data_IF_637830802516
#
_entry.id   IF_637830802516
#
_cell.length_a   1.000
_cell.length_b   1.000
_cell.length_c   1.000
_cell.angle_alpha   90.00
_cell.angle_beta   90.00
_cell.angle_gamma   90.00
#
_symmetry.space_group_name_H-M   'P 1'
#
loop_
_entity.id
_entity.type
_entity.pdbx_description
1 polymer ?
#
# COMPACT_ATOMS: atom_id res chain seq x y z
N UNK A 1 -49.29 -3.24 39.70
CA UNK A 1 -47.64 -4.03 39.65
C UNK A 1 -46.71 -2.76 39.46
N UNK A 2 -45.59 -2.42 40.51
CA UNK A 2 -44.79 -2.08 40.39
C UNK A 2 -43.50 -2.59 39.59
N UNK A 3 -42.73 -1.76 38.70
CA UNK A 3 -41.20 -2.43 38.13
C UNK A 3 -40.33 -1.59 38.35
N UNK A 4 -39.03 -2.07 39.16
CA UNK A 4 -37.77 -1.48 39.63
C UNK A 4 -36.32 -2.07 38.29
N UNK A 5 -35.99 -1.65 38.03
CA UNK A 5 -34.96 -1.18 37.29
C UNK A 5 -33.24 -1.26 37.73
N UNK A 6 -32.54 -2.09 38.18
CA UNK A 6 -31.13 -1.49 38.23
C UNK A 6 -29.96 -2.11 37.37
N UNK A 7 -29.31 -0.96 37.20
CA UNK A 7 -28.12 -0.99 36.05
C UNK A 7 -26.59 -1.52 37.35
N UNK A 8 -25.80 -2.63 36.87
CA UNK A 8 -24.45 -2.91 37.53
C UNK A 8 -23.61 -2.23 36.09
N UNK A 9 -22.33 -1.88 36.77
CA UNK A 9 -20.97 -1.47 35.85
C UNK A 9 -20.08 -2.47 36.78
N UNK A 10 -19.87 -3.26 35.85
CA UNK A 10 -18.26 -4.42 36.75
C UNK A 10 -19.02 -4.74 37.70
N UNK A 11 -20.34 -4.82 38.14
CA UNK A 11 -20.77 -5.48 39.60
C UNK A 11 -20.94 -4.66 40.36
N UNK A 12 -21.15 -3.24 40.40
CA UNK A 12 -21.11 -1.81 41.03
C UNK A 12 -22.56 -1.57 40.37
N UNK A 13 -23.72 -1.26 41.34
CA UNK A 13 -25.00 -0.50 41.08
C UNK A 13 -24.57 0.60 40.66
N UNK A 14 -25.42 1.68 39.47
CA UNK A 14 -25.12 2.73 39.05
C UNK A 14 -26.34 3.42 39.27
N UNK A 15 -26.44 4.11 40.47
CA UNK A 15 -28.09 4.71 40.81
C UNK A 15 -28.58 5.64 39.56
N UNK A 16 -27.47 6.06 39.37
CA UNK A 16 -28.08 7.37 38.28
C UNK A 16 -28.95 6.62 36.93
N UNK A 17 -28.94 5.46 36.80
CA UNK A 17 -29.75 5.00 35.85
C UNK A 17 -31.23 3.66 36.11
N UNK A 18 -31.10 4.10 37.35
CA UNK A 18 -32.12 3.31 38.25
C UNK A 18 -33.74 3.58 37.78
N UNK A 19 -34.20 2.78 37.13
CA UNK A 19 -35.57 3.35 36.40
C UNK A 19 -35.52 3.08 34.77
N UNK A 20 -34.38 3.45 34.56
CA UNK A 20 -33.78 3.51 32.83
C UNK A 20 -33.86 2.64 32.32
N UNK A 21 -34.55 2.58 31.10
CA UNK A 21 -34.45 1.41 30.11
C UNK A 21 -33.82 1.28 29.11
N UNK A 22 -33.12 1.91 29.00
CA UNK A 22 -31.54 2.27 28.38
C UNK A 22 -30.26 2.80 28.98
N UNK A 23 -29.31 2.51 28.51
CA UNK A 23 -28.47 3.69 28.90
C UNK A 23 -27.39 4.06 28.03
N UNK A 24 -27.33 5.17 27.82
CA UNK A 24 -26.64 6.15 26.73
C UNK A 24 -25.78 5.92 26.33
N UNK A 25 -24.82 5.77 25.23
CA UNK A 25 -23.64 5.35 24.61
C UNK A 25 -22.57 6.14 25.17
N UNK A 26 -22.44 7.68 25.98
CA UNK A 26 -21.68 8.26 26.06
C UNK A 26 -21.31 7.53 27.78
N UNK A 27 -22.28 6.70 28.17
CA UNK A 27 -22.00 6.28 29.66
C UNK A 27 -21.31 5.17 29.77
N UNK A 28 -20.81 4.68 28.28
CA UNK A 28 -20.51 3.42 28.21
C UNK A 28 -18.98 3.77 27.72
N UNK A 29 -18.25 2.38 28.08
CA UNK A 29 -16.99 2.34 27.83
C UNK A 29 -16.09 1.03 27.40
N UNK A 30 -15.49 1.03 26.22
CA UNK A 30 -14.63 -0.51 25.73
C UNK A 30 -14.32 -0.99 27.54
N UNK A 31 -14.46 -2.29 27.16
CA UNK A 31 -14.46 -3.28 28.22
C UNK A 31 -15.06 -2.92 29.72
N UNK A 32 -16.17 -1.94 29.45
CA UNK A 32 -17.64 -2.40 30.41
C UNK A 32 -18.04 -3.45 30.54
N UNK A 33 -18.21 -3.98 31.80
CA UNK A 33 -19.46 -5.41 31.89
C UNK A 33 -20.42 -4.51 32.26
N UNK A 34 -21.82 -4.54 31.60
CA UNK A 34 -22.66 -4.19 32.05
C UNK A 34 -24.13 -5.61 32.37
N UNK A 35 -24.48 -5.42 33.24
CA UNK A 35 -25.82 -6.08 33.52
C UNK A 35 -27.25 -5.74 34.68
N UNK A 36 -28.15 -6.01 34.22
CA UNK A 36 -29.43 -5.06 34.61
C UNK A 36 -30.38 -6.20 35.32
N UNK A 37 -30.42 -5.90 36.30
CA UNK A 37 -32.16 -6.58 37.37
C UNK A 37 -32.83 -5.56 37.03
N UNK A 38 -34.05 -6.39 37.02
CA UNK A 38 -35.63 -6.09 37.14
C UNK A 38 -36.07 -6.50 38.12
N UNK A 39 -37.07 -5.80 39.14
CA UNK A 39 -37.85 -6.66 39.74
C UNK A 39 -39.35 -5.75 40.06
N UNK A 40 -40.19 -7.04 39.70
CA UNK A 40 -41.68 -6.49 39.84
C UNK A 40 -42.48 -6.96 41.18
N UNK A 41 -43.58 -5.55 41.43
CA UNK A 41 -44.09 -6.59 42.53
C UNK A 41 -45.63 -5.82 42.32
N UNK A 42 -46.06 -7.06 42.94
CA UNK A 42 -47.73 -6.85 42.90
C UNK A 42 -48.18 -6.02 44.05
N UNK A 43 -47.46 -5.78 45.12
CA UNK A 43 -48.01 -5.38 46.47
C UNK A 43 -47.56 -6.32 47.52
N UNK A 44 -47.91 -7.71 47.36
CA UNK A 44 -47.83 -8.93 48.29
C UNK A 44 -46.75 -9.70 47.72
N UNK A 45 -46.44 -10.04 46.86
CA UNK A 45 -45.23 -10.44 46.28
C UNK A 45 -44.34 -9.57 45.59
N UNK A 46 -42.96 -10.27 45.33
CA UNK A 46 -42.21 -9.69 44.40
C UNK A 46 -41.35 -10.26 43.76
N UNK A 47 -40.86 -10.49 42.43
CA UNK A 47 -40.01 -11.55 41.37
C UNK A 47 -38.78 -10.43 41.17
N UNK A 48 -37.32 -11.01 40.54
CA UNK A 48 -36.54 -10.44 40.34
C UNK A 48 -35.56 -11.16 39.49
N UNK A 49 -35.16 -10.56 38.41
CA UNK A 49 -34.53 -11.65 36.95
C UNK A 49 -33.25 -10.42 37.13
N UNK A 50 -31.96 -11.16 36.78
CA UNK A 50 -31.03 -10.47 36.48
C UNK A 50 -30.61 -10.61 34.69
N UNK A 51 -30.29 -9.90 33.90
CA UNK A 51 -29.55 -10.23 32.73
C UNK A 51 -28.24 -10.85 32.55
N UNK A 52 -27.54 -11.75 31.63
CA UNK A 52 -26.68 -11.93 31.71
C UNK A 52 -25.54 -10.73 31.43
N UNK A 53 -24.28 -11.04 31.70
CA UNK A 53 -23.64 -9.45 31.34
C UNK A 53 -22.94 -9.68 30.21
N UNK A 54 -22.89 -8.20 29.32
CA UNK A 54 -22.83 -8.01 28.57
C UNK A 54 -21.64 -7.12 28.46
N UNK A 55 -20.51 -7.28 27.99
CA UNK A 55 -19.19 -6.36 27.66
C UNK A 55 -19.57 -5.44 26.58
N UNK A 56 -19.26 -3.83 27.36
CA UNK A 56 -19.13 -3.45 25.88
C UNK A 56 -17.62 -2.86 25.25
N UNK A 57 -17.56 -3.02 23.92
CA UNK A 57 -16.89 -3.10 23.40
C UNK A 57 -16.35 -4.39 22.65
N UNK A 58 -16.54 -4.23 21.57
CA UNK A 58 -16.12 -5.26 20.74
C UNK A 58 -15.90 -6.23 20.15
N UNK A 59 -15.85 -6.64 19.34
CA UNK A 59 -15.24 -7.28 18.35
C UNK A 59 -13.93 -6.68 18.41
N UNK A 60 -13.01 -6.93 18.94
CA UNK A 60 -12.01 -6.46 18.62
C UNK A 60 -11.43 -6.94 17.21
N UNK A 61 -11.33 -5.38 16.06
CA UNK A 61 -11.79 -5.83 14.98
C UNK A 61 -10.24 -6.30 14.67
N UNK A 62 -10.31 -7.54 13.66
CA UNK A 62 -8.93 -8.60 13.54
C UNK A 62 -8.71 -7.43 12.80
N UNK A 63 -7.03 -7.23 13.13
CA UNK A 63 -6.27 -6.42 11.69
C UNK A 63 -5.92 -7.30 10.70
N UNK A 64 -6.15 -7.03 9.76
CA UNK A 64 -5.72 -7.50 8.20
C UNK A 64 -4.43 -6.43 7.41
N UNK A 65 -3.69 -7.09 6.95
CA UNK A 65 -2.92 -6.67 6.64
C UNK A 65 -3.06 -5.82 5.86
N UNK A 66 -2.44 -4.62 5.34
CA UNK A 66 -2.99 -4.11 3.80
C UNK A 66 -2.37 -4.64 2.71
N UNK A 67 -3.11 -4.38 1.75
CA UNK A 67 -2.99 -4.97 0.32
C UNK A 67 -2.57 -4.04 -1.00
N UNK A 68 -1.64 -4.61 -1.98
CA UNK A 68 -0.93 -3.59 -3.01
C UNK A 68 -1.87 -4.44 -4.21
N UNK A 69 -3.12 -3.57 -4.39
CA UNK A 69 -4.41 -3.67 -5.38
C UNK A 69 -3.76 -3.51 -7.18
N UNK A 70 -2.97 -2.69 -7.39
CA UNK A 70 -2.34 -2.72 -8.78
C UNK A 70 -0.66 -2.46 -7.95
N UNK A 71 0.01 -3.15 -9.45
CA UNK A 71 1.73 -2.68 -8.97
C UNK A 71 2.21 -2.69 -10.64
N UNK A 72 2.88 -2.00 -11.16
CA UNK A 72 3.44 -2.38 -12.38
C UNK A 72 5.00 -1.75 -12.19
N UNK A 73 5.98 -1.78 -13.63
CA UNK A 73 7.70 -0.90 -13.36
C UNK A 73 6.59 0.13 -15.03
N UNK A 74 7.01 0.93 -15.14
CA UNK A 74 7.04 2.37 -15.69
C UNK A 74 8.33 2.57 -16.32
N UNK A 75 8.47 2.70 -17.68
CA UNK A 75 7.55 2.11 -18.71
C UNK A 75 7.76 0.50 -18.54
N UNK A 76 6.64 -0.18 -19.49
CA UNK A 76 6.76 -1.58 -19.36
C UNK A 76 7.73 -2.58 -20.12
N UNK A 77 8.42 -1.34 -20.81
CA UNK A 77 8.98 -2.19 -21.97
C UNK A 77 10.26 -0.72 -22.13
N UNK A 78 11.20 -0.84 -20.89
CA UNK A 78 12.58 0.63 -20.71
C UNK A 78 13.30 0.28 -21.78
N UNK A 79 13.99 0.90 -22.20
CA UNK A 79 15.42 1.05 -22.96
C UNK A 79 16.35 2.01 -22.40
N UNK A 80 17.50 1.60 -22.53
CA UNK A 80 18.90 1.97 -21.84
C UNK A 80 18.52 3.39 -21.51
N UNK A 81 17.56 4.56 -22.03
CA UNK A 81 17.92 6.16 -21.36
C UNK A 81 16.66 6.34 -20.50
N UNK A 82 15.68 5.60 -20.28
CA UNK A 82 14.67 5.29 -19.12
C UNK A 82 14.70 5.11 -17.93
N UNK A 83 14.10 5.79 -17.08
CA UNK A 83 14.38 5.43 -16.07
C UNK A 83 13.39 4.42 -15.60
N UNK A 84 12.96 3.29 -14.30
CA UNK A 84 12.34 2.50 -14.02
C UNK A 84 11.31 3.40 -13.18
N UNK A 85 10.41 3.54 -12.93
CA UNK A 85 9.75 4.18 -11.76
C UNK A 85 8.79 2.99 -11.46
N UNK A 86 8.00 2.45 -10.38
CA UNK A 86 7.57 1.63 -9.43
C UNK A 86 5.84 2.53 -9.40
N UNK A 87 5.30 2.03 -9.79
CA UNK A 87 4.13 2.53 -9.40
C UNK A 87 3.01 1.32 -8.91
N UNK A 88 2.00 2.01 -7.87
CA UNK A 88 1.41 1.04 -7.21
C UNK A 88 0.28 1.61 -6.26
N UNK A 89 -0.69 1.12 -6.25
CA UNK A 89 -1.97 1.39 -5.28
C UNK A 89 -2.31 0.31 -3.91
N UNK A 90 -2.24 0.78 -3.16
CA UNK A 90 -2.89 -0.09 -1.60
C UNK A 90 -4.13 0.21 -1.23
N UNK A 91 -4.55 -0.43 -0.37
CA UNK A 91 -5.43 -0.97 0.39
C UNK A 91 -5.32 -1.16 1.23
N UNK A 92 -6.49 -0.99 2.40
CA UNK A 92 -6.43 -2.04 3.75
C UNK A 92 -8.37 -1.93 4.17
N UNK A 93 -8.16 -3.14 4.72
CA UNK A 93 -9.84 -3.51 4.89
C UNK A 93 -10.46 -2.73 5.87
N UNK A 94 -9.96 -2.12 6.83
CA UNK A 94 -10.22 -1.26 8.04
C UNK A 94 -10.04 0.14 7.62
N UNK A 95 -9.57 0.22 6.03
CA UNK A 95 -9.27 1.69 5.92
C UNK A 95 -7.93 2.28 6.65
N UNK A 96 -7.64 1.50 7.55
CA UNK A 96 -6.36 2.25 8.07
C UNK A 96 -5.07 2.82 6.98
N UNK A 97 -4.42 3.69 7.68
CA UNK A 97 -3.33 4.53 7.12
C UNK A 97 -1.78 3.49 6.50
N UNK A 98 -1.69 3.55 5.72
CA UNK A 98 -0.12 3.23 5.31
C UNK A 98 0.73 4.25 5.84
N UNK A 99 1.67 3.40 6.91
CA UNK A 99 2.93 4.37 7.40
C UNK A 99 4.21 3.63 6.92
N UNK A 100 4.56 2.74 7.07
CA UNK A 100 5.53 1.84 6.39
C UNK A 100 5.74 1.59 4.94
N UNK A 101 6.66 1.46 4.44
CA UNK A 101 6.85 0.99 2.76
C UNK A 101 8.47 0.20 2.82
N UNK A 102 8.49 -1.19 2.46
CA UNK A 102 9.78 -1.14 2.07
C UNK A 102 10.18 -1.59 0.57
N UNK A 103 11.00 -1.42 -0.08
CA UNK A 103 11.29 -1.44 -1.53
C UNK A 103 12.38 -2.50 -1.60
N UNK A 104 12.40 -3.06 -2.29
CA UNK A 104 14.13 -3.56 -2.76
C UNK A 104 14.26 -3.99 -4.20
N UNK A 105 15.36 -3.80 -5.07
CA UNK A 105 15.22 -4.04 -6.72
C UNK A 105 16.47 -4.78 -6.92
N UNK A 106 16.39 -5.98 -7.48
CA UNK A 106 17.58 -6.70 -8.09
C UNK A 106 17.14 -6.28 -9.96
N UNK A 107 18.82 -6.48 -9.61
CA UNK A 107 19.59 -6.84 -11.22
C UNK A 107 19.94 -8.36 -11.40
N UNK A 108 19.62 -8.79 -12.61
CA UNK A 108 19.76 -10.09 -12.68
C UNK A 108 19.77 -11.07 -11.51
N UNK A 109 18.98 -11.16 -10.73
CA UNK A 109 18.72 -11.65 -9.61
C UNK A 109 19.67 -11.32 -8.30
N UNK A 110 20.42 -10.49 -8.41
CA UNK A 110 21.38 -9.58 -7.45
C UNK A 110 20.97 -8.59 -6.82
N UNK A 111 20.74 -8.21 -4.96
CA UNK A 111 20.34 -7.23 -4.67
C UNK A 111 21.08 -5.87 -5.08
N UNK A 112 20.41 -4.89 -5.46
CA UNK A 112 21.32 -3.70 -5.58
C UNK A 112 21.62 -2.81 -4.51
N UNK A 113 20.94 -2.45 -3.11
CA UNK A 113 21.08 -1.89 -2.45
C UNK A 113 19.70 -0.23 -2.19
N UNK A 114 19.00 -0.45 -3.61
CA UNK A 114 18.48 0.65 -4.19
C UNK A 114 16.93 0.70 -3.24
N UNK A 115 16.29 1.23 -2.56
CA UNK A 115 14.94 1.25 -1.76
C UNK A 115 14.12 2.24 -2.17
N UNK A 116 14.42 3.58 -3.11
CA UNK A 116 13.69 4.35 -4.06
C UNK A 116 12.64 3.38 -4.57
N UNK A 117 11.67 4.12 -5.30
CA UNK A 117 10.11 3.65 -6.17
C UNK A 117 11.02 4.36 -7.25
N UNK A 118 12.16 4.65 -7.69
CA UNK A 118 12.63 5.33 -9.14
C UNK A 118 14.29 4.66 -9.38
N UNK A 119 14.58 3.56 -10.75
CA UNK A 119 16.03 3.77 -10.72
C UNK A 119 16.36 4.56 -11.98
N UNK A 120 17.09 5.42 -12.24
CA UNK A 120 17.88 6.47 -13.22
C UNK A 120 18.01 5.23 -14.07
N UNK A 121 17.87 6.13 -15.49
CA UNK A 121 18.48 5.15 -16.29
C UNK A 121 19.87 5.02 -16.49
N UNK A 122 20.97 5.96 -16.21
CA UNK A 122 22.35 5.83 -16.05
C UNK A 122 22.77 4.28 -15.19
N UNK A 123 21.81 3.90 -14.39
CA UNK A 123 22.28 2.70 -13.32
C UNK A 123 21.51 1.07 -14.34
N UNK A 124 21.08 1.72 -15.63
CA UNK A 124 20.79 0.18 -16.55
C UNK A 124 21.37 0.37 -17.17
N UNK A 125 21.57 -1.24 -18.36
CA UNK A 125 22.33 -1.48 -19.40
C UNK A 125 21.14 -2.61 -20.15
N UNK A 126 21.50 -2.63 -21.13
CA UNK A 126 20.44 -3.35 -21.89
C UNK A 126 20.81 -4.77 -21.88
N UNK A 127 19.97 -5.44 -21.98
CA UNK A 127 19.47 -6.97 -21.79
C UNK A 127 19.51 -7.54 -20.17
N UNK A 128 19.68 -6.79 -19.30
CA UNK A 128 19.79 -6.58 -17.54
C UNK A 128 17.88 -6.90 -17.30
N UNK A 129 17.83 -7.89 -16.42
CA UNK A 129 16.41 -7.91 -16.47
C UNK A 129 16.33 -7.01 -14.41
N UNK A 130 15.63 -6.57 -14.10
CA UNK A 130 15.17 -5.10 -13.19
C UNK A 130 14.24 -6.37 -12.39
N UNK A 131 14.02 -6.41 -11.43
CA UNK A 131 13.22 -6.72 -10.74
C UNK A 131 13.00 -5.98 -9.39
N UNK A 132 11.90 -5.49 -8.70
CA UNK A 132 11.14 -4.42 -7.63
C UNK A 132 10.27 -5.48 -6.84
N UNK A 133 11.01 -5.86 -5.33
CA UNK A 133 9.81 -6.32 -4.38
C UNK A 133 9.36 -5.08 -3.23
N UNK A 134 8.26 -5.14 -3.11
CA UNK A 134 7.58 -4.52 -2.36
C UNK A 134 6.40 -4.97 -1.43
N UNK A 135 6.86 -4.55 -0.48
CA UNK A 135 5.85 -4.94 1.13
C UNK A 135 5.09 -3.46 1.53
N UNK A 136 4.29 -3.58 2.53
CA UNK A 136 3.82 -2.01 2.99
C UNK A 136 2.73 -2.64 4.39
N UNK A 137 2.91 -0.99 5.35
CA UNK A 137 2.61 -2.30 6.59
C UNK A 137 1.33 -0.70 7.08
N UNK A 138 0.28 -0.64 7.98
CA UNK A 138 -0.33 -0.32 8.53
C UNK A 138 0.13 0.16 10.15
N UNK A 139 1.23 -0.51 10.42
CA UNK A 139 2.23 -0.12 11.52
C UNK A 139 1.60 -1.15 12.77
N UNK A 140 1.00 -2.32 12.07
CA UNK A 140 0.59 -3.60 13.28
C UNK A 140 0.92 -4.45 12.35
N UNK A 141 0.70 -4.78 11.25
CA UNK A 141 0.87 -5.92 10.30
C UNK A 141 2.06 -5.44 9.06
N UNK A 142 2.48 -6.42 8.28
CA UNK A 142 3.07 -5.99 7.08
C UNK A 142 2.10 -6.79 5.72
N UNK A 143 2.03 -6.46 5.09
CA UNK A 143 1.48 -7.11 3.62
C UNK A 143 2.05 -7.68 3.06
N UNK A 144 1.99 -9.38 2.82
CA UNK A 144 2.92 -10.22 1.60
C UNK A 144 4.23 -9.29 0.52
N UNK A 145 5.38 -9.50 0.73
CA UNK A 145 5.61 -9.33 -0.35
C UNK A 145 5.08 -9.52 -2.24
N UNK A 146 5.20 -8.41 -2.90
CA UNK A 146 4.73 -8.14 -4.13
C UNK A 146 5.89 -8.08 -5.03
N UNK A 147 5.87 -8.21 -6.33
CA UNK A 147 7.18 -7.99 -7.08
C UNK A 147 6.39 -8.31 -8.80
N UNK A 148 8.01 -7.80 -9.38
CA UNK A 148 7.03 -7.01 -10.63
C UNK A 148 8.49 -7.17 -11.11
N UNK A 149 8.40 -7.42 -12.60
CA UNK A 149 10.16 -7.65 -13.57
C UNK A 149 10.05 -6.31 -14.95
N UNK A 150 11.05 -6.36 -15.33
CA UNK A 150 11.14 -5.65 -16.64
C UNK A 150 12.22 -5.96 -17.09
N UNK A 151 12.44 -6.37 -18.66
CA UNK A 151 14.11 -6.37 -19.05
C UNK A 151 14.19 -5.05 -19.73
N UNK A 152 15.41 -4.62 -20.05
CA UNK A 152 15.92 -3.49 -20.36
C UNK A 152 16.24 -3.68 -21.88
N UNK A 153 15.84 -2.88 -22.69
CA UNK A 153 15.73 -3.11 -24.46
C UNK A 153 16.68 -2.28 -25.07
N UNK A 154 16.88 -2.21 -26.03
CA UNK A 154 18.00 -1.68 -26.59
C UNK A 154 17.83 -0.43 -27.26
N UNK A 155 18.09 0.82 -26.76
CA UNK A 155 18.11 2.19 -27.20
C UNK A 155 18.85 2.21 -28.77
N UNK A 156 17.79 2.44 -29.95
CA UNK A 156 18.21 3.01 -30.87
C UNK A 156 19.65 3.61 -31.12
N UNK A 157 20.52 3.64 -32.44
CA UNK A 157 21.75 4.54 -32.59
C UNK A 157 21.51 5.80 -33.35
N UNK A 158 21.94 6.63 -32.81
CA UNK A 158 21.60 7.90 -33.26
C UNK A 158 22.47 8.25 -34.60
N UNK A 159 22.79 9.36 -35.60
CA UNK A 159 23.31 9.85 -36.58
C UNK A 159 23.49 11.03 -35.87
N UNK A 160 24.47 11.34 -35.70
CA UNK A 160 24.86 12.88 -34.43
C UNK A 160 25.59 14.11 -35.49
N UNK A 161 26.44 13.87 -37.17
CA UNK A 161 26.35 14.70 -38.31
C UNK A 161 26.03 13.78 -39.21
N UNK A 162 26.01 14.46 -40.42
CA UNK A 162 25.48 13.91 -41.76
C UNK A 162 26.43 15.07 -42.86
N UNK A 163 27.04 15.31 -43.53
CA UNK A 163 27.70 16.22 -44.17
C UNK A 163 28.00 15.86 -45.66
N UNK A 164 27.48 16.75 -47.17
CA UNK A 164 28.12 16.10 -47.79
C UNK A 164 29.35 17.23 -48.44
N UNK A 165 30.47 16.65 -49.15
CA UNK A 165 31.34 17.96 -49.38
C UNK A 165 31.40 17.32 -51.31
N UNK A 166 32.33 18.63 -52.03
CA UNK A 166 32.34 19.79 -51.44
C UNK A 166 31.02 20.27 -51.53
N UNK A 167 30.77 21.63 -51.07
CA UNK A 167 29.59 22.55 -51.45
C UNK A 167 29.12 22.75 -52.83
N UNK A 168 30.49 23.01 -53.23
CA UNK A 168 30.33 23.57 -55.26
C UNK A 168 30.92 22.24 -55.76
N UNK A 169 30.22 21.58 -56.47
CA UNK A 169 30.43 20.40 -57.54
C UNK A 169 30.59 20.91 -58.79
N UNK A 170 31.70 20.59 -59.57
CA UNK A 170 31.79 19.88 -60.96
C UNK A 170 31.28 18.82 -61.47
N UNK A 171 31.72 18.42 -62.41
CA UNK A 171 30.93 17.36 -63.31
C UNK A 171 32.05 16.47 -63.43
N UNK A 172 33.41 16.39 -63.11
CA UNK A 172 34.71 15.79 -62.26
C UNK A 172 34.96 15.77 -60.70
N UNK A 173 34.07 15.94 -59.87
CA UNK A 173 34.53 16.58 -58.40
C UNK A 173 33.88 14.96 -58.18
N UNK A 174 33.99 14.31 -57.01
CA UNK A 174 33.51 13.20 -56.28
C UNK A 174 32.75 14.06 -54.98
N UNK A 175 31.79 12.94 -54.82
CA UNK A 175 30.98 13.21 -53.60
C UNK A 175 31.17 12.88 -52.43
N UNK A 176 31.73 13.36 -51.73
CA UNK A 176 31.90 12.50 -50.33
C UNK A 176 30.74 12.64 -49.31
N UNK A 177 30.31 11.71 -48.38
CA UNK A 177 29.38 11.55 -47.38
C UNK A 177 30.11 11.30 -46.33
N UNK A 178 30.46 12.33 -45.27
CA UNK A 178 30.75 12.65 -44.01
C UNK A 178 29.50 12.36 -42.68
N UNK A 179 29.75 11.41 -42.01
CA UNK A 179 29.04 11.40 -41.01
C UNK A 179 29.74 10.65 -39.93
N UNK A 180 29.20 10.66 -38.36
CA UNK A 180 29.01 10.90 -37.10
C UNK A 180 27.76 9.90 -36.26
N UNK A 181 28.31 8.74 -36.05
CA UNK A 181 27.13 8.02 -35.31
C UNK A 181 27.27 7.99 -33.94
N UNK A 182 26.53 7.79 -33.25
CA UNK A 182 26.60 7.19 -31.49
C UNK A 182 25.71 5.60 -31.44
N UNK A 183 25.92 5.09 -30.65
CA UNK A 183 25.17 3.91 -29.93
C UNK A 183 25.36 3.70 -28.71
N UNK A 184 24.26 4.13 -27.44
CA UNK A 184 24.64 4.55 -26.34
C UNK A 184 24.51 2.98 -25.50
N UNK A 185 24.19 1.55 -25.92
CA UNK A 185 24.35 0.46 -25.64
C UNK A 185 25.50 0.03 -25.90
N UNK A 186 26.23 0.79 -26.95
CA UNK A 186 27.75 0.46 -27.08
C UNK A 186 27.75 -0.54 -28.56
N UNK A 187 26.52 -0.73 -29.09
CA UNK A 187 26.16 -1.87 -30.21
C UNK A 187 26.99 -1.38 -31.21
N UNK A 188 27.87 -2.65 -32.19
CA UNK A 188 28.94 -2.00 -33.06
C UNK A 188 28.00 -2.79 -34.52
N UNK A 189 28.12 -2.05 -35.42
CA UNK A 189 27.45 -2.75 -36.47
C UNK A 189 28.32 -3.65 -37.79
#
# INVERSE_FOLDING_TARGET
LTTEIRWYLDGVLITEFNDASTIPAIATRDGDEWRVEVTVSDGDDTESRSSQIITVGGITQVNNPPEISTMSISPSQPVTTEDLQLIYSAQDQENDAILDTEIEWRVDGLLTGFVTPTIDAVETAKGQVWEVSIRISDGKDWSPWYQQSVIIGNTPPVVESLTVSPFDIFTNDDILAEYSISDIDGDTT
#
